data_IF_743001699812
#
_entry.id   IF_743001699812
#
_cell.length_a   1.000
_cell.length_b   1.000
_cell.length_c   1.000
_cell.angle_alpha   90.00
_cell.angle_beta   90.00
_cell.angle_gamma   90.00
#
_symmetry.space_group_name_H-M   'P 1'
#
loop_
_entity.id
_entity.type
_entity.pdbx_description
1 polymer ?
#
# COMPACT_ATOMS: atom_id res chain seq x y z
N UNK A 1 6.58 -72.76 -25.35
CA UNK A 1 7.58 -73.73 -24.68
C UNK A 1 8.10 -73.16 -23.79
N UNK A 2 8.14 -73.24 -22.29
CA UNK A 2 8.98 -73.03 -21.01
C UNK A 2 9.99 -71.60 -21.10
N UNK A 3 9.92 -70.67 -19.67
CA UNK A 3 9.68 -70.98 -18.46
C UNK A 3 10.73 -69.95 -18.10
N UNK A 4 10.84 -69.36 -16.69
CA UNK A 4 10.92 -68.79 -15.69
C UNK A 4 11.61 -67.57 -15.34
N UNK A 5 10.84 -66.57 -14.31
CA UNK A 5 9.98 -66.56 -12.87
C UNK A 5 11.64 -66.50 -12.23
N UNK A 6 11.85 -65.32 -11.35
CA UNK A 6 12.18 -65.25 -10.00
C UNK A 6 11.60 -64.10 -9.69
N UNK A 7 10.26 -63.25 -9.17
CA UNK A 7 9.88 -63.51 -7.54
C UNK A 7 10.72 -63.39 -6.25
N UNK A 8 10.71 -62.67 -5.90
CA UNK A 8 10.69 -62.49 -4.10
C UNK A 8 9.48 -61.35 -3.60
N UNK A 9 8.92 -62.25 -2.80
CA UNK A 9 7.74 -61.90 -1.86
C UNK A 9 8.11 -61.36 -0.33
N UNK A 10 7.17 -60.45 -0.39
CA UNK A 10 6.45 -60.59 0.93
C UNK A 10 7.54 -60.21 2.05
N UNK A 11 6.85 -59.39 3.68
CA UNK A 11 5.94 -59.39 4.19
C UNK A 11 5.89 -57.55 4.79
N UNK A 12 4.63 -57.53 4.91
CA UNK A 12 3.29 -57.52 5.77
C UNK A 12 3.86 -56.17 7.10
N UNK A 13 2.95 -54.90 7.36
CA UNK A 13 1.71 -54.62 8.66
C UNK A 13 2.92 -54.09 9.50
N UNK A 14 2.40 -52.53 9.78
CA UNK A 14 1.89 -53.07 11.29
C UNK A 14 0.54 -51.68 11.19
N UNK A 15 -0.40 -51.54 11.25
CA UNK A 15 -1.71 -50.17 11.64
C UNK A 15 -1.35 -49.45 12.98
N UNK A 16 -0.98 -48.13 12.48
CA UNK A 16 -0.89 -47.66 13.61
C UNK A 16 -2.84 -46.38 13.37
N UNK A 17 -3.69 -46.92 13.97
CA UNK A 17 -4.84 -45.67 13.80
C UNK A 17 -4.55 -45.06 15.41
N UNK A 18 -4.31 -43.94 14.65
CA UNK A 18 -4.41 -42.93 16.22
C UNK A 18 -5.79 -41.83 15.94
N UNK A 19 -6.74 -42.42 16.70
CA UNK A 19 -7.77 -41.83 17.43
C UNK A 19 -7.32 -40.96 18.96
N UNK A 20 -7.06 -39.40 18.80
CA UNK A 20 -7.20 -38.87 19.87
C UNK A 20 -8.84 -38.09 19.99
N UNK A 21 -9.34 -38.98 20.76
CA UNK A 21 -10.44 -38.14 21.43
C UNK A 21 -9.81 -37.49 22.63
N UNK A 22 -10.06 -36.34 23.06
CA UNK A 22 -10.06 -34.86 23.82
C UNK A 22 -11.17 -34.49 24.04
N UNK A 23 -12.25 -35.15 25.06
CA UNK A 23 -13.03 -34.53 26.05
C UNK A 23 -13.01 -34.36 27.29
N UNK A 24 -12.83 -32.79 28.08
CA UNK A 24 -12.86 -33.46 29.43
C UNK A 24 -12.04 -31.40 29.36
N UNK A 25 -12.45 -30.75 29.90
CA UNK A 25 -13.19 -30.86 30.97
C UNK A 25 -13.59 -29.46 31.52
N UNK A 26 -15.37 -29.10 31.79
CA UNK A 26 -15.50 -28.00 32.00
C UNK A 26 -14.97 -27.50 33.25
N UNK A 27 -14.70 -26.28 33.00
CA UNK A 27 -13.91 -25.44 34.56
C UNK A 27 -14.91 -23.84 34.80
N UNK A 28 -15.75 -24.00 35.48
CA UNK A 28 -16.00 -22.73 35.96
C UNK A 28 -15.47 -21.82 36.23
N UNK A 29 -16.30 -20.50 35.90
CA UNK A 29 -16.21 -19.29 36.17
C UNK A 29 -15.65 -19.42 37.77
N UNK A 30 -14.59 -18.05 37.91
CA UNK A 30 -14.94 -17.07 39.25
C UNK A 30 -15.92 -16.06 39.42
N UNK A 31 -16.85 -16.95 39.92
CA UNK A 31 -17.67 -15.40 40.60
C UNK A 31 -17.40 -14.71 41.03
N UNK A 32 -17.05 -13.37 40.67
CA UNK A 32 -16.90 -12.22 41.56
C UNK A 32 -17.94 -11.59 42.26
N UNK A 33 -18.03 -11.81 43.37
CA UNK A 33 -19.08 -11.11 44.10
C UNK A 33 -18.70 -9.76 44.12
N UNK A 34 -19.70 -9.07 44.16
CA UNK A 34 -20.31 -7.50 44.76
C UNK A 34 -19.44 -7.33 46.30
N UNK A 35 -18.53 -6.15 46.13
CA UNK A 35 -18.81 -5.36 47.10
C UNK A 35 -19.19 -4.11 46.86
N UNK A 36 -20.18 -3.14 47.53
CA UNK A 36 -20.85 -2.12 47.31
C UNK A 36 -19.51 -0.98 48.74
N UNK A 37 -18.85 -0.12 48.08
CA UNK A 37 -18.90 1.05 48.90
C UNK A 37 -19.40 2.42 48.76
N UNK A 38 -20.08 2.83 49.03
CA UNK A 38 -21.02 3.93 48.78
C UNK A 38 -19.98 5.31 48.88
N UNK A 39 -19.94 6.33 48.53
CA UNK A 39 -19.91 7.64 48.36
C UNK A 39 -20.57 8.77 47.69
N UNK A 40 -22.02 9.03 47.87
CA UNK A 40 -22.51 10.49 47.50
C UNK A 40 -21.59 11.65 47.18
N UNK A 41 -21.43 12.32 46.20
CA UNK A 41 -22.29 13.60 46.37
C UNK A 41 -22.18 14.64 44.71
N UNK A 42 -23.27 15.09 43.87
CA UNK A 42 -23.13 15.89 43.34
C UNK A 42 -23.70 15.67 41.80
N UNK A 43 -25.14 16.08 41.70
CA UNK A 43 -26.12 15.58 40.15
C UNK A 43 -25.53 16.61 39.23
N UNK A 44 -25.59 16.54 37.68
CA UNK A 44 -26.40 17.14 37.03
C UNK A 44 -25.95 15.89 35.65
N UNK A 45 -27.57 16.12 35.46
CA UNK A 45 -28.08 14.89 34.10
C UNK A 45 -27.40 15.72 32.55
N UNK A 46 -26.43 15.12 32.26
CA UNK A 46 -26.33 15.27 30.76
C UNK A 46 -26.65 14.04 30.06
N UNK A 47 -27.74 14.84 29.17
CA UNK A 47 -28.47 13.93 28.31
C UNK A 47 -27.51 13.80 27.02
N UNK A 48 -26.74 12.80 27.37
CA UNK A 48 -26.14 11.96 26.46
C UNK A 48 -26.48 11.67 25.31
N UNK A 49 -26.68 13.01 24.00
CA UNK A 49 -27.28 12.64 23.01
C UNK A 49 -26.84 10.92 22.10
N UNK A 50 -27.83 9.99 22.40
CA UNK A 50 -27.07 8.71 21.92
C UNK A 50 -26.18 8.87 20.33
N UNK A 51 -24.78 8.27 20.74
CA UNK A 51 -23.74 8.07 19.67
C UNK A 51 -24.91 7.23 18.55
N UNK A 52 -24.42 8.20 17.44
CA UNK A 52 -24.81 7.59 16.14
C UNK A 52 -24.31 6.08 15.92
N UNK A 53 -25.38 5.01 16.01
CA UNK A 53 -25.46 3.90 15.46
C UNK A 53 -24.82 3.51 14.02
N UNK A 54 -23.74 2.78 13.53
CA UNK A 54 -23.55 2.22 12.40
C UNK A 54 -24.62 1.62 11.93
N UNK A 55 -25.92 2.41 11.29
CA UNK A 55 -26.57 2.08 9.70
C UNK A 55 -26.32 1.79 8.64
N UNK A 56 -27.32 0.83 7.98
CA UNK A 56 -26.90 1.00 6.65
C UNK A 56 -28.07 2.07 5.94
N UNK A 57 -27.49 3.07 5.61
CA UNK A 57 -28.66 3.65 4.92
C UNK A 57 -29.24 3.23 3.78
N UNK A 58 -30.77 2.75 4.16
CA UNK A 58 -31.83 2.13 3.34
C UNK A 58 -32.55 3.09 2.75
N UNK A 59 -32.65 4.12 1.95
CA UNK A 59 -33.75 4.87 0.90
C UNK A 59 -33.47 5.28 0.26
N UNK A 60 -33.66 5.48 -1.66
CA UNK A 60 -34.41 5.79 -2.84
C UNK A 60 -35.09 5.10 -3.49
N UNK A 61 -35.96 4.88 -3.34
CA UNK A 61 -36.92 4.42 -4.50
C UNK A 61 -37.38 5.83 -5.64
N UNK A 62 -36.74 5.65 -6.48
CA UNK A 62 -36.73 6.86 -7.91
C UNK A 62 -38.38 6.46 -8.28
N UNK A 63 -38.80 7.42 -7.83
CA UNK A 63 -40.62 7.75 -8.64
C UNK A 63 -40.31 7.90 -10.14
N UNK A 64 -41.41 7.53 -11.01
CA UNK A 64 -41.28 7.98 -12.10
C UNK A 64 -41.21 9.35 -12.84
N UNK A 65 -40.43 9.96 -13.88
CA UNK A 65 -40.95 11.39 -14.17
C UNK A 65 -41.82 11.39 -15.27
N UNK A 66 -42.81 11.95 -14.63
CA UNK A 66 -44.01 12.54 -15.24
C UNK A 66 -43.82 14.27 -16.20
N UNK A 67 -43.37 14.09 -17.15
CA UNK A 67 -43.98 15.53 -18.23
C UNK A 67 -44.97 16.57 -17.97
N UNK A 68 -44.56 17.55 -17.55
CA UNK A 68 -46.10 18.55 -17.97
C UNK A 68 -45.56 19.49 -18.56
N UNK A 69 -45.98 20.29 -19.22
CA UNK A 69 -45.73 21.60 -20.15
C UNK A 69 -46.30 22.73 -18.66
N UNK A 70 -45.79 23.90 -18.79
CA UNK A 70 -46.14 25.41 -18.85
C UNK A 70 -47.03 25.97 -17.62
N UNK A 71 -46.40 26.73 -17.20
CA UNK A 71 -46.37 28.60 -16.21
C UNK A 71 -46.02 28.58 -15.01
N UNK A 72 -44.63 29.41 -15.33
CA UNK A 72 -44.57 30.53 -14.41
C UNK A 72 -44.47 30.15 -12.67
N UNK A 73 -43.76 29.30 -12.65
CA UNK A 73 -42.89 29.69 -10.88
C UNK A 73 -41.54 29.72 -10.96
N UNK A 74 -41.27 30.48 -10.20
CA UNK A 74 -40.00 30.65 -9.83
C UNK A 74 -39.30 29.75 -8.94
N UNK A 75 -39.23 28.68 -9.27
CA UNK A 75 -38.37 27.55 -8.65
C UNK A 75 -36.67 27.91 -8.15
N UNK A 76 -36.49 27.87 -6.96
CA UNK A 76 -35.05 28.08 -6.73
C UNK A 76 -34.74 26.64 -6.64
N UNK A 77 -33.59 26.06 -7.18
CA UNK A 77 -33.46 25.23 -7.26
C UNK A 77 -32.79 24.04 -6.04
N UNK A 78 -33.29 23.21 -5.77
CA UNK A 78 -33.48 22.56 -4.42
C UNK A 78 -31.97 22.09 -4.93
N UNK A 79 -31.26 22.58 -3.71
CA UNK A 79 -29.63 21.95 -3.73
C UNK A 79 -29.78 20.47 -3.76
N UNK A 80 -28.75 19.84 -4.27
CA UNK A 80 -28.70 18.58 -4.57
C UNK A 80 -28.65 17.90 -2.91
N UNK A 81 -29.80 17.39 -1.77
CA UNK A 81 -29.47 17.08 -1.09
C UNK A 81 -28.10 16.14 -1.21
N UNK A 82 -27.12 16.90 -0.28
CA UNK A 82 -25.86 16.31 -0.07
C UNK A 82 -25.93 15.27 0.03
N UNK A 83 -25.17 13.77 -0.57
CA UNK A 83 -25.44 12.41 0.02
C UNK A 83 -24.71 12.19 1.60
N UNK A 84 -25.30 12.12 2.01
CA UNK A 84 -24.90 11.97 3.14
C UNK A 84 -23.54 11.15 3.32
N UNK A 85 -22.48 11.22 3.29
CA UNK A 85 -21.62 9.94 3.64
C UNK A 85 -21.54 8.73 4.01
N UNK A 86 -21.30 7.58 3.19
CA UNK A 86 -21.23 6.47 3.77
C UNK A 86 -20.64 6.43 4.94
N UNK A 87 -21.57 5.84 5.95
CA UNK A 87 -20.81 5.35 7.57
C UNK A 87 -19.43 4.82 7.66
N UNK A 88 -19.33 3.62 6.22
CA UNK A 88 -18.35 2.91 6.10
C UNK A 88 -18.36 2.80 4.22
N UNK A 89 -17.00 2.87 3.88
CA UNK A 89 -16.68 2.63 2.25
C UNK A 89 -15.37 1.55 2.10
N UNK A 90 -15.73 0.87 1.50
CA UNK A 90 -14.74 -0.36 0.72
C UNK A 90 -14.27 0.11 -0.49
N UNK A 91 -12.98 0.51 -0.69
CA UNK A 91 -12.56 0.98 -2.70
C UNK A 91 -12.02 -0.06 -2.52
N UNK A 92 -12.01 -0.87 -3.52
CA UNK A 92 -10.82 -1.74 -4.39
C UNK A 92 -10.22 -1.57 -6.06
N UNK A 93 -8.89 -1.32 -5.96
CA UNK A 93 -8.28 -1.11 -7.53
C UNK A 93 -7.83 -2.53 -7.31
N UNK A 94 -7.33 -3.00 -8.56
CA UNK A 94 -7.14 -4.10 -9.14
C UNK A 94 -5.99 -4.04 -10.12
N UNK A 95 -4.92 -4.46 -10.38
CA UNK A 95 -3.80 -4.57 -11.34
C UNK A 95 -3.42 -5.76 -11.74
N UNK A 96 -2.52 -6.00 -13.15
CA UNK A 96 -1.65 -7.14 -13.52
C UNK A 96 -0.09 -6.58 -12.35
N UNK A 97 0.20 -7.98 -12.03
CA UNK A 97 1.85 -7.83 -11.29
C UNK A 97 2.47 -8.87 -12.18
N UNK A 98 2.02 -10.00 -12.77
CA UNK A 98 2.29 -10.38 -13.56
C UNK A 98 1.39 -10.67 -14.93
N UNK A 99 2.19 -11.72 -15.84
CA UNK A 99 0.96 -12.43 -16.83
C UNK A 99 -0.21 -13.28 -15.96
N UNK A 100 0.14 -13.96 -15.18
CA UNK A 100 -0.86 -15.02 -14.17
C UNK A 100 -1.30 -14.34 -13.11
N UNK A 101 -1.05 -12.97 -12.51
CA UNK A 101 -1.10 -12.88 -11.26
C UNK A 101 -1.38 -11.19 -11.32
N UNK A 102 -2.58 -11.06 -10.45
CA UNK A 102 -3.48 -9.50 -9.96
C UNK A 102 -2.61 -9.65 -8.91
N UNK A 103 -2.45 -7.83 -8.15
CA UNK A 103 -2.75 -7.57 -6.65
C UNK A 103 -3.73 -7.21 -6.83
N UNK A 104 -4.58 -6.68 -5.93
CA UNK A 104 -5.86 -5.96 -5.47
C UNK A 104 -5.06 -5.46 -4.17
N UNK A 105 -5.28 -3.91 -4.25
CA UNK A 105 -5.34 -3.20 -3.49
C UNK A 105 -6.76 -2.84 -3.02
N UNK A 106 -7.06 -3.00 -1.60
CA UNK A 106 -8.32 -2.70 -1.15
C UNK A 106 -8.40 -2.01 0.41
N UNK A 107 -9.06 -0.90 0.37
CA UNK A 107 -8.69 0.32 1.51
C UNK A 107 -10.50 0.07 1.88
N UNK A 108 -10.28 -0.42 3.50
CA UNK A 108 -11.88 0.12 3.95
C UNK A 108 -11.54 1.29 4.96
N UNK A 109 -12.31 2.52 4.92
CA UNK A 109 -12.72 3.50 5.68
C UNK A 109 -14.12 3.61 6.43
N UNK A 110 -14.06 4.24 7.82
CA UNK A 110 -15.03 4.22 8.47
C UNK A 110 -15.10 5.60 9.11
N UNK A 111 -16.21 6.22 9.93
CA UNK A 111 -16.20 7.38 10.21
C UNK A 111 -15.77 7.34 11.82
N UNK A 112 -15.19 8.23 11.92
CA UNK A 112 -15.01 8.00 13.78
C UNK A 112 -16.20 7.90 14.54
N UNK A 113 -17.22 8.15 14.30
CA UNK A 113 -18.61 7.62 15.68
C UNK A 113 -18.56 6.16 15.20
N UNK A 114 -18.34 5.65 14.17
CA UNK A 114 -18.54 4.54 13.58
C UNK A 114 -17.33 3.17 14.40
N UNK A 115 -16.18 3.90 13.87
CA UNK A 115 -15.11 3.22 14.20
C UNK A 115 -14.98 2.58 15.56
N UNK A 116 -15.40 3.29 16.70
CA UNK A 116 -15.16 3.16 18.25
C UNK A 116 -16.29 2.39 18.57
N UNK A 117 -17.34 1.59 18.26
CA UNK A 117 -17.93 0.76 18.15
C UNK A 117 -18.11 -0.96 17.42
N UNK A 118 -17.04 -0.64 17.11
CA UNK A 118 -16.71 -1.83 16.18
C UNK A 118 -15.98 -3.15 16.99
N UNK A 119 -16.70 -4.33 17.59
CA UNK A 119 -16.33 -5.44 18.52
C UNK A 119 -15.18 -6.27 17.04
N UNK A 120 -15.65 -6.45 16.32
CA UNK A 120 -14.69 -7.33 15.02
C UNK A 120 -15.02 -7.03 13.46
N UNK A 121 -14.06 -7.20 12.72
CA UNK A 121 -14.29 -7.20 11.18
C UNK A 121 -14.33 -8.27 10.73
N UNK A 122 -14.84 -8.54 9.14
CA UNK A 122 -14.43 -9.88 9.00
C UNK A 122 -14.65 -9.05 7.39
N UNK A 123 -13.84 -9.67 6.21
CA UNK A 123 -14.05 -9.52 4.71
C UNK A 123 -13.81 -10.45 3.64
N UNK A 124 -15.26 -11.09 3.83
CA UNK A 124 -14.93 -12.25 2.42
C UNK A 124 -15.14 -11.78 1.11
N UNK A 125 -13.79 -12.25 0.69
CA UNK A 125 -13.41 -11.50 -1.11
C UNK A 125 -13.62 -12.90 -2.21
N UNK A 126 -14.51 -12.74 -3.27
CA UNK A 126 -15.00 -13.78 -4.07
C UNK A 126 -14.61 -13.65 -5.24
N UNK A 127 -13.73 -14.31 -6.23
CA UNK A 127 -13.26 -14.28 -7.06
C UNK A 127 -13.72 -15.25 -8.15
N UNK A 128 -13.07 -15.10 -9.58
CA UNK A 128 -14.14 -16.05 -10.36
C UNK A 128 -13.50 -17.55 -10.62
N UNK A 129 -14.47 -17.73 -11.14
CA UNK A 129 -14.13 -19.64 -11.20
C UNK A 129 -12.12 -19.50 -11.94
N UNK A 130 -11.80 -20.79 -11.26
CA UNK A 130 -9.99 -21.08 -11.71
C UNK A 130 -9.31 -20.05 -11.47
N UNK A 131 -9.54 -18.61 -10.90
CA UNK A 131 -8.63 -17.68 -10.09
C UNK A 131 -8.39 -18.55 -8.75
N UNK A 132 -7.37 -17.93 -7.90
CA UNK A 132 -6.80 -19.31 -6.50
C UNK A 132 -6.17 -17.65 -5.82
N UNK A 133 -5.82 -17.50 -4.53
CA UNK A 133 -5.47 -16.88 -3.58
C UNK A 133 -4.04 -16.93 -3.77
N UNK A 134 -3.34 -16.21 -3.88
CA UNK A 134 -1.60 -15.96 -3.68
C UNK A 134 -1.08 -15.80 -3.01
N UNK A 135 -1.47 -14.91 -2.04
CA UNK A 135 -0.87 -14.80 -0.63
C UNK A 135 -1.24 -13.08 -0.13
N UNK A 136 -1.03 -12.66 1.08
CA UNK A 136 -0.95 -11.45 1.50
C UNK A 136 0.55 -10.59 1.18
N UNK A 137 0.51 -9.64 0.33
CA UNK A 137 2.02 -8.98 0.65
C UNK A 137 2.26 -7.46 0.91
N UNK A 138 1.06 -7.04 1.82
CA UNK A 138 0.78 -5.64 2.67
C UNK A 138 -0.22 -5.68 3.71
N UNK A 139 -0.35 -5.09 5.16
CA UNK A 139 -1.87 -4.62 5.70
C UNK A 139 -0.80 -3.53 6.16
N UNK A 140 -2.30 -2.52 5.86
CA UNK A 140 -1.53 -1.08 6.43
C UNK A 140 -2.90 -0.63 7.22
N UNK A 141 -2.47 0.30 8.68
CA UNK A 141 -3.42 0.78 9.32
C UNK A 141 -3.72 2.05 9.52
N UNK A 142 -4.91 3.03 9.88
CA UNK A 142 -4.08 4.51 10.19
C UNK A 142 -4.11 5.51 9.23
N UNK A 143 -3.09 6.06 9.47
CA UNK A 143 -2.56 7.63 8.72
C UNK A 143 -1.43 6.62 7.66
N UNK A 144 -1.04 5.49 8.76
CA UNK A 144 0.28 5.18 7.46
C UNK A 144 -0.87 4.05 5.88
N UNK A 145 -1.92 3.53 6.44
CA UNK A 145 -2.54 3.05 5.34
C UNK A 145 -2.81 4.30 4.18
N UNK A 146 -2.41 5.18 4.74
CA UNK A 146 -3.03 6.03 2.76
C UNK A 146 -1.28 6.62 2.03
N UNK A 147 -0.31 6.06 3.03
CA UNK A 147 0.84 6.16 2.29
C UNK A 147 1.26 4.77 1.12
N UNK A 148 0.50 5.04 0.12
CA UNK A 148 1.07 4.18 -1.12
C UNK A 148 2.48 4.36 -1.22
N UNK A 149 3.16 3.51 -0.89
CA UNK A 149 4.73 3.10 -0.99
C UNK A 149 5.84 3.18 0.15
N UNK A 150 5.26 3.32 1.21
CA UNK A 150 6.28 3.14 2.84
C UNK A 150 6.03 1.29 2.36
N UNK A 151 7.71 1.07 2.65
CA UNK A 151 7.77 -0.02 3.29
C UNK A 151 7.34 -0.50 4.44
N UNK A 152 7.04 -1.59 4.46
CA UNK A 152 6.14 -2.26 5.65
C UNK A 152 6.34 -1.63 7.20
N UNK A 153 6.04 -1.02 7.67
CA UNK A 153 5.30 -0.53 9.16
C UNK A 153 4.43 -1.65 9.60
N UNK A 154 5.46 -2.48 10.31
CA UNK A 154 4.53 -3.60 11.00
C UNK A 154 3.77 -3.01 12.25
N UNK A 155 2.32 -2.84 11.82
CA UNK A 155 1.81 -2.69 12.72
C UNK A 155 1.69 -4.63 12.86
N UNK A 156 1.26 -4.70 14.61
CA UNK A 156 1.37 -5.90 15.01
C UNK A 156 0.13 -6.72 13.54
N UNK A 157 0.56 -8.23 13.22
CA UNK A 157 -0.35 -8.67 11.97
C UNK A 157 -1.67 -8.98 12.31
N UNK A 158 -2.51 -8.55 12.37
CA UNK A 158 -3.45 -8.74 13.18
C UNK A 158 -4.68 -8.84 12.38
N UNK A 159 -4.47 -9.34 10.96
CA UNK A 159 -5.36 -9.78 10.02
C UNK A 159 -5.01 -11.41 10.07
N UNK A 160 -6.09 -12.42 10.03
CA UNK A 160 -6.73 -13.41 9.96
C UNK A 160 -6.64 -13.94 8.97
N UNK A 161 -6.29 -14.77 8.30
CA UNK A 161 -6.05 -15.29 6.73
C UNK A 161 -7.01 -16.44 6.35
N UNK A 162 -7.84 -16.72 5.99
CA UNK A 162 -8.43 -17.77 5.16
C UNK A 162 -8.41 -18.38 4.03
N UNK A 163 -7.87 -19.04 3.48
CA UNK A 163 -7.89 -19.14 1.53
C UNK A 163 -9.23 -20.13 1.53
N UNK A 164 -10.05 -19.85 0.92
CA UNK A 164 -10.61 -20.75 0.13
C UNK A 164 -10.88 -21.19 -1.25
N UNK A 165 -11.26 -21.92 -2.17
CA UNK A 165 -12.01 -21.91 -3.44
C UNK A 165 -12.29 -21.19 -3.69
N UNK A 166 -12.15 -20.06 -4.25
CA UNK A 166 -12.79 -19.12 -5.16
C UNK A 166 -13.25 -18.13 -4.42
N UNK A 167 -12.59 -17.99 -3.30
CA UNK A 167 -12.88 -16.75 -2.66
C UNK A 167 -11.61 -17.08 -1.39
N UNK A 168 -11.08 -16.01 -0.31
CA UNK A 168 -10.29 -15.47 0.87
C UNK A 168 -11.13 -14.81 1.99
N UNK A 169 -11.48 -14.95 2.89
CA UNK A 169 -11.69 -14.54 4.15
C UNK A 169 -10.50 -13.95 4.74
N UNK A 170 -10.80 -12.40 5.20
CA UNK A 170 -10.33 -11.86 6.11
C UNK A 170 -10.81 -11.61 7.27
N UNK A 171 -9.77 -11.10 8.36
CA UNK A 171 -10.62 -10.99 10.04
C UNK A 171 -9.99 -10.55 10.81
N UNK A 172 -10.25 -9.24 11.58
CA UNK A 172 -9.78 -8.80 12.82
C UNK A 172 -10.47 -8.90 13.78
N UNK A 173 -10.14 -10.02 15.12
CA UNK A 173 -10.44 -9.82 16.23
C UNK A 173 -10.11 -8.50 17.25
N UNK A 174 -9.11 -8.45 16.95
CA UNK A 174 -8.36 -6.67 17.44
C UNK A 174 -9.05 -5.77 16.26
N UNK A 175 -10.13 -5.04 16.20
CA UNK A 175 -10.21 -4.11 15.26
C UNK A 175 -8.99 -2.35 14.94
N UNK A 176 -8.86 -2.83 14.19
CA UNK A 176 -7.32 -2.05 13.76
C UNK A 176 -8.13 -0.61 13.52
N UNK A 177 -7.08 0.63 14.00
CA UNK A 177 -7.21 1.91 13.12
C UNK A 177 -7.56 2.03 12.31
N UNK A 178 -8.80 2.92 11.66
CA UNK A 178 -8.82 2.62 10.19
C UNK A 178 -8.08 4.43 9.81
N UNK A 179 -7.73 4.10 8.74
CA UNK A 179 -8.22 3.40 7.51
C UNK A 179 -7.67 2.14 7.48
N UNK A 180 -8.23 1.17 6.66
CA UNK A 180 -7.64 -0.19 6.78
C UNK A 180 -6.89 -0.59 5.06
N UNK A 181 -5.97 -1.35 4.70
CA UNK A 181 -5.87 -1.14 3.81
C UNK A 181 -4.84 -2.60 3.79
N UNK A 182 -5.92 -3.50 2.49
CA UNK A 182 -4.84 -4.84 2.21
C UNK A 182 -4.42 -4.77 0.80
N UNK A 183 -3.27 -5.42 0.51
CA UNK A 183 -2.46 -5.90 -0.67
C UNK A 183 -2.37 -7.50 -0.37
N UNK A 184 -3.40 -8.14 -1.57
CA UNK A 184 -3.52 -9.49 -2.01
C UNK A 184 -3.50 -9.43 -2.97
N UNK A 185 -2.91 -11.26 -4.02
CA UNK A 185 -2.45 -11.57 -4.86
C UNK A 185 -3.38 -12.40 -4.87
N UNK A 186 -4.01 -12.56 -6.64
CA UNK A 186 -4.92 -13.42 -7.15
C UNK A 186 -4.16 -14.10 -8.00
N UNK A 187 -4.13 -15.46 -8.36
CA UNK A 187 -3.22 -16.38 -9.66
C UNK A 187 -4.80 -16.03 -10.50
N UNK A 188 -4.41 -15.79 -11.67
CA UNK A 188 -5.52 -15.71 -12.73
C UNK A 188 -5.05 -16.89 -13.75
N UNK A 189 -5.96 -18.19 -14.15
CA UNK A 189 -5.70 -19.34 -14.99
C UNK A 189 -6.15 -18.85 -16.89
N UNK A 190 -7.28 -17.74 -16.49
CA UNK A 190 -7.60 -17.45 -17.92
C UNK A 190 -8.56 -15.95 -17.58
N UNK A 191 -8.34 -15.21 -18.62
CA UNK A 191 -9.37 -14.08 -18.04
C UNK A 191 -10.44 -14.01 -18.83
N UNK A 192 -11.89 -13.68 -18.29
CA UNK A 192 -12.95 -13.40 -19.21
C UNK A 192 -13.35 -12.35 -19.05
N UNK A 193 -13.59 -10.98 -19.75
CA UNK A 193 -13.49 -9.66 -19.33
C UNK A 193 -15.08 -9.47 -18.52
N UNK A 194 -15.88 -10.30 -18.69
CA UNK A 194 -16.94 -10.56 -17.76
C UNK A 194 -17.11 -10.98 -16.00
N UNK A 195 -16.01 -11.55 -15.86
CA UNK A 195 -15.13 -12.19 -14.27
C UNK A 195 -15.32 -10.90 -14.13
N UNK A 196 -16.05 -11.29 -12.84
CA UNK A 196 -16.43 -10.17 -11.50
C UNK A 196 -15.58 -10.80 -10.40
N UNK A 197 -14.60 -10.10 -9.57
CA UNK A 197 -14.13 -9.65 -8.36
C UNK A 197 -15.35 -9.36 -7.29
N UNK A 198 -15.66 -9.64 -6.36
CA UNK A 198 -16.81 -9.09 -5.30
C UNK A 198 -16.43 -9.41 -4.15
N UNK A 199 -17.66 -8.99 -2.88
CA UNK A 199 -17.08 -9.69 -2.00
C UNK A 199 -18.32 -8.69 -0.98
N UNK A 200 -18.02 -8.98 0.64
CA UNK A 200 -18.85 -8.66 1.31
C UNK A 200 -18.30 -8.43 2.68
N UNK A 201 -18.29 -6.76 3.51
CA UNK A 201 -17.47 -6.44 4.58
C UNK A 201 -18.12 -7.54 6.00
N UNK A 202 -17.92 -7.79 7.13
CA UNK A 202 -19.07 -7.79 7.90
C UNK A 202 -18.82 -7.14 9.23
N UNK A 203 -19.50 -6.07 9.57
CA UNK A 203 -19.16 -5.24 10.60
C UNK A 203 -19.95 -5.95 11.93
N UNK A 204 -19.28 -6.45 13.07
CA UNK A 204 -19.49 -6.90 14.08
C UNK A 204 -19.51 -5.46 15.04
N UNK A 205 -20.94 -5.23 15.98
CA UNK A 205 -21.00 -4.27 16.91
C UNK A 205 -21.11 -4.88 18.24
N UNK A 206 -21.37 -4.14 18.90
CA UNK A 206 -22.01 -5.00 20.09
C UNK A 206 -23.64 -5.40 20.17
N UNK A 207 -24.23 -4.54 19.07
CA UNK A 207 -25.87 -4.71 19.53
C UNK A 207 -26.23 -5.95 18.17
N UNK A 208 -25.27 -5.61 16.97
CA UNK A 208 -25.74 -6.61 15.69
C UNK A 208 -24.50 -5.97 14.85
N UNK A 209 -24.63 -7.33 13.85
CA UNK A 209 -23.74 -7.90 12.63
C UNK A 209 -24.51 -6.59 11.29
N UNK A 210 -23.66 -6.08 10.81
CA UNK A 210 -24.34 -5.56 9.54
C UNK A 210 -23.23 -5.62 7.97
N UNK A 211 -23.71 -6.43 7.40
CA UNK A 211 -22.87 -5.93 6.26
C UNK A 211 -22.61 -5.15 4.94
N UNK A 212 -21.29 -5.07 3.80
CA UNK A 212 -21.57 -4.30 3.29
C UNK A 212 -21.00 -5.14 2.25
N UNK A 213 -21.73 -4.27 0.83
CA UNK A 213 -21.10 -5.49 -0.29
C UNK A 213 -19.52 -4.28 -0.58
N UNK A 214 -19.12 -5.56 -1.07
CA UNK A 214 -17.62 -4.61 -1.51
C UNK A 214 -17.89 -4.63 -2.93
N UNK A 215 -17.19 -3.60 -3.62
CA UNK A 215 -17.62 -3.06 -4.81
C UNK A 215 -17.30 -4.41 -5.49
N UNK A 216 -17.95 -4.39 -6.63
CA UNK A 216 -17.53 -5.23 -7.73
C UNK A 216 -16.81 -4.65 -8.72
N UNK A 217 -15.84 -5.33 -8.98
CA UNK A 217 -14.25 -5.25 -10.14
C UNK A 217 -14.96 -5.84 -11.28
N UNK A 218 -15.02 -5.68 -12.65
CA UNK A 218 -14.84 -6.51 -13.55
C UNK A 218 -13.58 -6.90 -14.10
N UNK A 219 -13.23 -8.04 -14.56
CA UNK A 219 -11.86 -8.23 -15.38
C UNK A 219 -12.02 -7.09 -15.93
N UNK A 220 -12.91 -7.23 -17.59
CA UNK A 220 -12.26 -6.12 -18.25
C UNK A 220 -12.49 -4.52 -17.47
N UNK A 221 -12.78 -4.41 -16.43
CA UNK A 221 -12.91 -2.89 -16.12
C UNK A 221 -10.78 -2.85 -15.46
N UNK A 222 -10.50 -3.74 -15.42
CA UNK A 222 -9.43 -4.18 -14.66
C UNK A 222 -7.60 -2.99 -15.48
N UNK A 223 -7.31 -2.72 -14.64
CA UNK A 223 -6.07 -1.97 -14.88
C UNK A 223 -4.97 -2.98 -15.84
N UNK A 224 -4.89 -3.41 -16.99
CA UNK A 224 -4.30 -4.36 -17.96
C UNK A 224 -2.82 -3.35 -17.97
N UNK A 225 -2.39 -2.34 -18.35
CA UNK A 225 -1.06 -2.29 -17.94
C UNK A 225 -0.22 -2.13 -16.35
N UNK A 226 0.19 -3.25 -16.31
CA UNK A 226 1.34 -3.32 -15.23
C UNK A 226 2.40 -2.34 -15.37
N UNK A 227 3.56 -1.87 -14.59
CA UNK A 227 4.29 -1.19 -14.49
C UNK A 227 5.63 -1.48 -13.47
N UNK A 228 6.69 -1.53 -13.46
CA UNK A 228 7.94 -1.46 -12.63
C UNK A 228 8.60 -0.26 -12.76
N UNK A 229 9.20 0.29 -11.40
CA UNK A 229 10.02 1.35 -11.37
C UNK A 229 11.20 0.93 -10.83
N UNK A 230 12.16 0.96 -11.07
CA UNK A 230 14.08 0.31 -10.16
C UNK A 230 14.67 2.02 -10.26
N UNK A 231 14.49 2.44 -9.45
CA UNK A 231 15.76 3.96 -9.28
C UNK A 231 16.82 3.54 -9.38
N UNK A 232 17.42 2.18 -9.36
CA UNK A 232 19.20 2.50 -9.57
C UNK A 232 19.32 2.07 -8.38
N UNK A 233 18.17 2.29 -6.58
CA UNK A 233 18.72 2.36 -5.41
C UNK A 233 17.75 2.88 -4.89
N UNK A 234 17.73 3.07 -3.54
CA UNK A 234 16.98 3.71 -2.37
C UNK A 234 17.23 4.83 -2.20
N UNK A 235 18.79 5.29 -2.80
CA UNK A 235 19.18 6.96 -2.43
C UNK A 235 19.85 7.32 -3.48
N UNK A 236 19.43 8.38 -3.51
CA UNK A 236 19.96 9.56 -4.55
C UNK A 236 21.73 10.19 -3.50
N UNK A 237 22.15 11.13 -4.60
CA UNK A 237 23.39 11.75 -3.51
C UNK A 237 23.02 12.91 -4.56
N UNK A 238 23.21 14.44 -3.59
CA UNK A 238 22.28 15.48 -4.35
C UNK A 238 24.10 15.80 -5.05
N UNK A 239 23.73 16.45 -6.44
CA UNK A 239 24.76 17.11 -7.40
C UNK A 239 24.86 15.41 -8.08
N UNK A 240 24.60 14.56 -8.31
CA UNK A 240 24.88 13.52 -9.25
C UNK A 240 23.39 12.89 -9.63
N UNK A 241 24.04 11.93 -10.47
CA UNK A 241 22.85 11.66 -11.91
C UNK A 241 22.31 10.51 -11.03
N UNK A 242 21.03 10.12 -11.15
CA UNK A 242 20.00 9.28 -10.67
C UNK A 242 19.53 8.58 -12.38
N UNK A 243 19.67 7.17 -12.12
CA UNK A 243 19.21 6.29 -13.58
C UNK A 243 17.95 6.01 -13.11
N UNK A 244 17.10 5.91 -13.69
CA UNK A 244 15.93 5.54 -13.34
C UNK A 244 15.33 4.38 -14.54
N UNK A 245 14.93 3.26 -14.51
CA UNK A 245 14.40 2.20 -14.73
C UNK A 245 12.80 1.76 -15.11
N UNK A 246 12.25 2.58 -16.10
CA UNK A 246 10.74 1.90 -16.00
C UNK A 246 10.14 0.97 -16.85
N UNK A 247 9.49 0.17 -16.91
CA UNK A 247 9.05 -0.97 -17.32
C UNK A 247 7.72 -0.98 -17.41
N UNK A 248 7.10 -0.84 -18.37
CA UNK A 248 5.81 -0.92 -18.83
C UNK A 248 5.38 -2.74 -19.30
N UNK A 249 4.50 -2.89 -18.69
CA UNK A 249 4.07 -4.18 -19.31
C UNK A 249 2.41 -4.29 -20.12
N UNK A 250 1.75 -5.13 -20.77
CA UNK A 250 0.48 -4.93 -21.36
C UNK A 250 0.13 -5.95 -21.54
N UNK A 251 -1.45 -6.27 -20.77
CA UNK A 251 -1.80 -7.32 -20.57
C UNK A 251 -3.25 -7.20 -21.09
N UNK A 252 -3.16 -6.03 -21.79
CA UNK A 252 -4.76 -5.59 -22.16
C UNK A 252 -5.13 -6.91 -23.45
N UNK A 253 -6.13 -7.43 -22.95
CA UNK A 253 -6.67 -8.06 -24.22
C UNK A 253 -7.15 -7.15 -25.42
N UNK A 254 -6.58 -6.99 -26.54
CA UNK A 254 -6.65 -6.27 -27.77
C UNK A 254 -5.62 -5.46 -28.32
N UNK A 255 -5.63 -4.69 -29.00
CA UNK A 255 -4.52 -3.71 -29.40
C UNK A 255 -5.07 -2.53 -29.21
N UNK A 256 -4.00 -1.94 -28.46
CA UNK A 256 -4.01 -0.17 -28.35
C UNK A 256 -3.32 0.56 -28.88
N UNK A 257 -4.41 1.39 -29.27
CA UNK A 257 -3.88 3.00 -30.13
C UNK A 257 -3.26 3.98 -30.01
N UNK A 258 -2.88 3.66 -28.49
CA UNK A 258 -2.32 5.37 -27.97
C UNK A 258 -2.00 5.30 -26.65
N UNK A 259 -0.55 5.26 -26.52
CA UNK A 259 -0.33 5.40 -24.86
C UNK A 259 0.88 6.71 -24.63
N UNK A 260 0.64 6.97 -23.36
CA UNK A 260 0.98 8.18 -23.09
C UNK A 260 2.03 7.63 -21.20
N UNK A 261 2.97 8.20 -21.42
CA UNK A 261 3.66 7.72 -19.82
C UNK A 261 4.14 9.03 -19.55
N UNK A 262 3.31 9.58 -17.96
CA UNK A 262 4.24 10.77 -17.60
C UNK A 262 5.33 10.49 -15.34
N UNK A 263 5.78 11.10 -15.67
CA UNK A 263 6.99 10.60 -14.84
C UNK A 263 7.17 12.11 -13.77
N UNK A 264 6.39 12.34 -13.06
CA UNK A 264 6.59 13.24 -11.70
C UNK A 264 7.50 13.18 -10.73
N UNK A 265 8.47 14.09 -10.79
CA UNK A 265 9.51 13.93 -9.71
C UNK A 265 9.22 15.39 -8.39
N UNK A 266 8.79 15.55 -7.58
CA UNK A 266 8.18 16.70 -6.71
C UNK A 266 9.76 17.32 -5.82
N UNK A 267 10.72 17.03 -6.81
CA UNK A 267 12.24 17.98 -6.62
C UNK A 267 12.29 18.40 -8.03
N UNK A 268 13.29 19.71 -7.73
CA UNK A 268 13.61 20.31 -9.35
C UNK A 268 14.60 19.33 -9.87
N UNK A 269 14.64 18.41 -10.41
CA UNK A 269 15.06 17.43 -11.17
C UNK A 269 15.44 18.02 -12.62
N UNK A 270 16.47 17.69 -13.55
CA UNK A 270 16.78 18.21 -14.90
C UNK A 270 17.16 16.94 -15.83
N UNK A 271 16.17 16.81 -16.80
CA UNK A 271 16.45 15.15 -17.80
C UNK A 271 17.88 15.22 -18.52
N UNK A 272 18.70 14.37 -18.33
CA UNK A 272 19.99 14.24 -18.74
C UNK A 272 20.09 13.22 -19.81
N UNK A 273 19.27 12.11 -19.76
CA UNK A 273 19.65 11.38 -21.00
C UNK A 273 18.40 10.60 -20.80
N UNK A 274 17.85 9.68 -22.22
CA UNK A 274 16.92 9.02 -22.31
C UNK A 274 16.96 7.68 -23.73
N UNK A 275 17.42 6.80 -23.30
CA UNK A 275 17.04 5.68 -23.54
C UNK A 275 16.05 4.56 -23.43
N UNK A 276 15.00 4.24 -24.54
CA UNK A 276 13.79 3.38 -24.85
C UNK A 276 14.41 2.09 -25.70
N UNK A 277 14.28 0.85 -24.95
CA UNK A 277 14.10 -0.42 -25.79
C UNK A 277 12.86 -1.28 -25.19
N UNK A 278 12.84 -1.88 -26.66
CA UNK A 278 11.80 -2.93 -26.82
C UNK A 278 12.05 -4.17 -26.79
N UNK A 279 12.42 -4.94 -25.44
CA UNK A 279 13.40 -6.34 -25.89
C UNK A 279 12.58 -7.00 -26.62
N UNK A 280 11.50 -7.47 -27.16
CA UNK A 280 10.93 -8.48 -28.33
C UNK A 280 10.87 -7.62 -29.03
N UNK A 281 11.56 -6.87 -29.95
CA UNK A 281 11.11 -5.98 -31.26
C UNK A 281 12.47 -6.27 -32.27
N UNK A 282 11.98 -6.57 -33.12
CA UNK A 282 12.81 -6.55 -33.94
C UNK A 282 12.89 -6.22 -35.32
N UNK A 283 11.87 -4.89 -35.47
CA UNK A 283 11.23 -4.28 -36.59
C UNK A 283 12.46 -2.61 -36.15
N UNK A 284 12.02 -1.54 -36.74
CA UNK A 284 12.14 -0.27 -36.88
C UNK A 284 11.25 0.38 -35.91
N UNK A 285 12.25 1.02 -34.67
CA UNK A 285 11.78 1.72 -33.68
C UNK A 285 10.40 2.31 -33.69
N UNK A 286 9.32 2.12 -33.21
CA UNK A 286 8.14 3.10 -32.99
C UNK A 286 8.46 4.20 -33.03
N UNK A 287 7.41 5.44 -33.61
CA UNK A 287 7.92 6.50 -32.95
C UNK A 287 7.21 7.32 -31.86
N UNK A 288 7.94 7.75 -30.82
CA UNK A 288 7.99 8.05 -29.87
C UNK A 288 8.12 9.78 -29.92
N UNK A 289 7.40 10.80 -29.20
CA UNK A 289 7.33 12.07 -28.65
C UNK A 289 8.43 11.67 -27.36
N UNK A 290 9.04 12.16 -27.33
CA UNK A 290 10.37 12.32 -26.05
C UNK A 290 9.96 13.97 -25.50
N UNK A 291 10.13 13.80 -24.23
CA UNK A 291 10.71 15.19 -23.38
C UNK A 291 11.55 15.67 -24.23
N UNK A 292 12.04 16.98 -23.67
CA UNK A 292 12.99 17.90 -24.16
C UNK A 292 14.31 17.68 -23.18
N UNK A 293 15.62 17.72 -23.75
CA UNK A 293 16.42 17.15 -22.58
C UNK A 293 17.16 18.20 -21.80
N UNK A 294 17.47 18.62 -20.43
CA UNK A 294 17.47 19.37 -19.63
C UNK A 294 16.30 20.10 -18.81
N UNK A 295 15.09 19.98 -19.72
CA UNK A 295 13.56 20.01 -19.20
C UNK A 295 13.69 19.37 -17.38
N UNK A 296 12.79 20.12 -16.66
CA UNK A 296 12.39 19.70 -15.59
C UNK A 296 11.46 18.79 -15.66
N UNK A 297 10.60 18.40 -13.96
CA UNK A 297 9.85 17.55 -14.12
C UNK A 297 8.65 18.35 -14.60
N UNK A 298 7.33 17.90 -15.28
CA UNK A 298 7.27 16.18 -15.42
C UNK A 298 7.95 16.07 -16.94
N UNK A 299 8.29 14.80 -16.94
CA UNK A 299 8.92 13.71 -18.42
C UNK A 299 7.65 12.99 -18.92
N UNK A 300 6.86 13.43 -20.14
CA UNK A 300 6.02 12.93 -20.93
C UNK A 300 6.90 12.04 -22.38
N UNK A 301 6.13 10.82 -22.26
CA UNK A 301 6.86 9.83 -23.54
C UNK A 301 5.59 9.92 -23.84
N UNK A 302 5.13 10.09 -25.07
CA UNK A 302 4.14 9.91 -25.49
C UNK A 302 4.33 9.24 -27.18
N UNK A 303 3.78 8.14 -27.41
CA UNK A 303 2.85 7.12 -28.48
C UNK A 303 2.05 7.56 -29.49
N UNK A 304 2.37 7.67 -30.62
CA UNK A 304 1.19 7.67 -31.74
C UNK A 304 0.62 6.28 -31.86
N UNK A 305 1.67 5.88 -32.21
CA UNK A 305 1.26 4.26 -32.49
C UNK A 305 2.01 3.12 -30.96
N UNK A 306 1.12 2.46 -30.49
CA UNK A 306 1.92 2.01 -29.06
C UNK A 306 3.22 1.07 -29.71
N UNK A 307 4.03 0.80 -28.82
CA UNK A 307 5.10 -0.17 -29.22
C UNK A 307 4.46 -1.80 -28.90
N UNK A 308 5.25 -2.55 -29.30
CA UNK A 308 5.58 -4.05 -28.39
C UNK A 308 5.64 -3.64 -27.17
N UNK A 309 4.93 -4.62 -26.12
CA UNK A 309 5.63 -4.66 -25.07
C UNK A 309 6.79 -6.05 -24.34
N UNK A 310 7.64 -5.60 -23.77
CA UNK A 310 7.56 -4.86 -22.64
C UNK A 310 8.35 -3.55 -23.07
N UNK A 311 7.68 -2.54 -22.64
CA UNK A 311 8.55 -1.33 -22.78
C UNK A 311 9.45 -0.83 -21.69
N UNK A 312 11.11 -0.53 -21.97
CA UNK A 312 11.73 -0.48 -21.31
C UNK A 312 11.90 1.12 -20.97
N UNK A 313 11.59 2.35 -20.56
CA UNK A 313 12.40 3.40 -20.41
C UNK A 313 12.97 3.79 -19.36
N UNK A 314 14.65 3.97 -19.69
CA UNK A 314 15.61 4.31 -19.07
C UNK A 314 16.00 5.66 -19.24
N UNK A 315 16.02 6.45 -17.63
CA UNK A 315 16.54 7.89 -18.15
C UNK A 315 17.37 7.90 -16.94
N UNK A 316 18.27 9.24 -17.15
CA UNK A 316 19.36 9.46 -16.18
C UNK A 316 18.92 10.84 -15.89
N UNK A 317 18.79 11.73 -14.78
CA UNK A 317 18.39 12.69 -13.98
C UNK A 317 19.15 13.25 -13.23
N UNK A 318 19.93 14.36 -13.90
CA UNK A 318 20.50 15.58 -12.94
C UNK A 318 19.81 16.06 -11.83
N UNK A 319 20.16 15.40 -10.48
CA UNK A 319 20.12 16.50 -9.09
C UNK A 319 20.59 17.06 -8.50
N UNK A 320 19.98 18.20 -8.48
CA UNK A 320 20.63 19.38 -7.79
C UNK A 320 21.56 19.87 -6.22
N UNK A 321 22.75 19.66 -6.25
CA UNK A 321 23.68 19.97 -4.81
C UNK A 321 22.15 20.17 -3.66
N UNK A 322 21.27 21.35 -3.96
CA UNK A 322 20.80 21.62 -2.99
C UNK A 322 19.31 20.96 -2.35
N UNK A 323 18.96 19.91 -3.08
CA UNK A 323 17.73 18.66 -2.45
C UNK A 323 18.51 18.59 -1.62
N UNK A 324 17.50 18.03 -0.64
CA UNK A 324 17.80 17.35 1.09
C UNK A 324 16.48 16.62 1.14
N UNK A 325 16.26 15.42 1.66
CA UNK A 325 15.54 14.77 2.38
C UNK A 325 14.82 13.60 1.22
N UNK A 326 13.55 12.89 1.54
CA UNK A 326 12.93 12.05 0.63
C UNK A 326 12.47 12.65 -0.30
N UNK A 327 12.76 12.10 -1.44
CA UNK A 327 12.20 12.71 -2.95
C UNK A 327 11.06 11.33 -3.14
N UNK A 328 9.86 12.00 -3.75
CA UNK A 328 9.11 10.75 -4.15
C UNK A 328 9.08 10.40 -5.83
N UNK A 329 8.86 9.87 -6.28
CA UNK A 329 8.87 9.60 -7.83
C UNK A 329 7.24 9.19 -8.22
N UNK A 330 6.21 9.50 -8.73
CA UNK A 330 5.25 9.25 -8.96
C UNK A 330 4.76 9.20 -10.25
N UNK A 331 3.74 9.30 -11.42
CA UNK A 331 3.44 9.30 -12.49
C UNK A 331 2.06 8.52 -12.59
N UNK A 332 1.78 8.06 -14.27
CA UNK A 332 0.62 7.66 -14.86
C UNK A 332 1.50 7.32 -16.22
N UNK A 333 0.32 6.09 -16.47
CA UNK A 333 -0.05 5.46 -18.16
C UNK A 333 -0.95 5.79 -18.62
N UNK A 334 -1.36 6.98 -19.50
CA UNK A 334 -2.30 7.07 -20.25
C UNK A 334 -2.51 5.98 -21.25
N UNK A 335 -3.73 4.90 -21.94
CA UNK A 335 -4.00 3.91 -22.73
C UNK A 335 -5.09 4.09 -23.64
N UNK A 336 -4.84 3.84 -24.60
CA UNK A 336 -6.23 3.74 -25.81
C UNK A 336 -6.61 2.51 -25.93
N UNK A 337 -8.11 2.16 -25.56
CA UNK A 337 -7.80 0.50 -26.44
C UNK A 337 -9.75 0.35 -26.29
N UNK A 338 -9.91 0.47 -27.72
CA UNK A 338 -10.99 0.24 -28.19
C UNK A 338 -12.21 1.53 -28.61
N UNK A 339 -11.38 2.37 -28.29
CA UNK A 339 -11.96 3.80 -28.06
C UNK A 339 -11.91 4.62 -26.91
N UNK A 340 -11.91 3.77 -25.93
CA UNK A 340 -11.35 4.66 -24.25
C UNK A 340 -10.41 4.59 -23.72
N UNK A 341 -10.25 5.67 -22.84
CA UNK A 341 -9.16 6.37 -22.62
C UNK A 341 -9.05 5.77 -20.91
N UNK A 342 -7.78 4.94 -20.26
CA UNK A 342 -7.94 4.36 -19.65
C UNK A 342 -6.62 4.73 -18.62
N UNK A 343 -6.77 5.33 -17.44
CA UNK A 343 -5.30 5.77 -16.46
C UNK A 343 -4.40 4.48 -15.97
N UNK A 344 -3.51 4.06 -15.99
CA UNK A 344 -3.09 3.45 -15.18
C UNK A 344 -1.94 3.53 -14.19
N UNK A 345 -2.40 3.66 -13.09
CA UNK A 345 -0.96 4.27 -12.09
C UNK A 345 0.29 3.95 -12.06
N UNK A 346 1.64 4.39 -12.03
CA UNK A 346 2.29 4.21 -12.32
C UNK A 346 3.30 3.60 -10.81
N UNK A 347 3.78 2.86 -10.62
CA UNK A 347 4.51 2.57 -9.06
C UNK A 347 5.03 3.62 -8.09
N UNK A 348 4.56 4.13 -7.57
CA UNK A 348 5.31 5.39 -6.75
C UNK A 348 6.44 4.49 -5.83
N UNK A 349 7.22 5.68 -5.53
CA UNK A 349 9.09 5.66 -5.10
C UNK A 349 9.52 6.41 -4.42
N UNK A 350 10.36 6.34 -3.34
CA UNK A 350 10.52 6.63 -2.06
C UNK A 350 11.80 6.70 -2.81
N UNK A 351 13.04 7.65 -2.77
CA UNK A 351 14.11 7.65 -2.45
C UNK A 351 14.70 8.21 -1.58
N UNK A 352 15.73 8.33 -0.71
CA UNK A 352 16.18 9.07 0.42
C UNK A 352 17.59 9.56 0.03
N UNK A 353 17.90 10.92 0.61
CA UNK A 353 19.11 11.20 0.30
C UNK A 353 20.40 10.64 1.00
N UNK A 354 21.05 10.54 0.15
CA UNK A 354 22.10 9.63 0.61
C UNK A 354 23.17 11.14 0.87
N UNK A 355 23.86 11.08 2.31
CA UNK A 355 25.10 11.80 2.23
C UNK A 355 25.98 11.33 3.27
N UNK A 356 26.36 10.06 3.09
CA UNK A 356 27.16 9.30 3.88
C UNK A 356 28.29 9.69 4.41
N UNK A 357 29.07 10.63 4.09
CA UNK A 357 30.24 12.04 4.67
C UNK A 357 29.61 12.92 5.51
N UNK A 358 28.26 12.93 5.46
CA UNK A 358 27.96 13.66 6.65
C UNK A 358 27.18 13.34 7.84
N UNK A 359 26.99 11.97 7.66
CA UNK A 359 26.14 11.86 9.22
C UNK A 359 27.16 11.61 10.25
N UNK A 360 27.04 11.53 11.52
CA UNK A 360 28.24 11.68 12.69
C UNK A 360 28.38 10.15 12.70
N UNK A 361 29.78 9.36 12.55
CA UNK A 361 30.15 8.34 12.53
C UNK A 361 29.50 7.38 14.04
N UNK A 362 28.78 8.14 14.58
CA UNK A 362 28.04 7.32 15.78
C UNK A 362 26.66 6.81 15.77
N UNK A 363 25.90 7.40 14.63
CA UNK A 363 24.74 7.42 13.94
C UNK A 363 24.90 5.90 13.54
N UNK A 364 24.53 4.91 13.95
CA UNK A 364 24.85 3.94 13.37
C UNK A 364 23.49 3.36 13.00
N UNK A 365 22.20 3.90 13.23
CA UNK A 365 20.92 3.12 12.55
C UNK A 365 20.53 4.89 11.51
N UNK A 366 21.17 6.14 11.31
CA UNK A 366 21.34 6.83 10.28
C UNK A 366 20.11 7.64 10.19
N UNK A 367 19.71 7.78 11.92
CA UNK A 367 18.36 8.36 11.83
C UNK A 367 18.17 9.71 11.87
N UNK A 368 19.18 10.57 11.71
CA UNK A 368 19.66 11.80 12.24
C UNK A 368 19.87 12.21 14.01
N UNK A 369 19.77 11.13 14.61
CA UNK A 369 19.97 11.30 16.30
C UNK A 369 21.31 10.64 16.41
N UNK A 370 21.68 10.64 17.37
CA UNK A 370 22.42 10.26 18.90
C UNK A 370 21.88 9.90 19.63
N UNK A 371 21.21 8.51 19.72
CA UNK A 371 20.86 7.91 21.22
C UNK A 371 21.78 7.68 22.38
N UNK A 372 21.85 7.66 23.31
CA UNK A 372 22.60 7.46 24.57
C UNK A 372 23.06 6.01 23.98
N UNK A 373 22.60 4.86 23.62
CA UNK A 373 23.35 3.58 23.15
C UNK A 373 24.73 4.00 22.23
N UNK A 374 24.48 4.80 21.05
CA UNK A 374 24.82 5.12 19.84
C UNK A 374 26.17 5.92 20.54
N UNK A 375 26.02 7.04 21.62
CA UNK A 375 26.99 7.82 21.89
C UNK A 375 27.86 6.97 22.57
N UNK A 376 27.37 5.80 23.62
CA UNK A 376 28.00 5.23 24.66
C UNK A 376 29.04 4.36 23.54
N UNK A 377 28.64 3.42 22.73
CA UNK A 377 29.15 2.77 21.70
C UNK A 377 30.48 3.73 21.15
N UNK A 378 30.53 4.34 20.29
CA UNK A 378 31.70 5.29 19.93
C UNK A 378 32.43 5.90 20.86
N UNK A 379 32.00 6.00 22.54
CA UNK A 379 32.96 6.52 23.24
C UNK A 379 33.99 5.21 23.58
N UNK A 380 33.17 3.88 24.04
CA UNK A 380 33.93 3.15 24.43
C UNK A 380 34.82 2.52 22.75
N UNK A 381 34.28 2.70 21.84
CA UNK A 381 35.58 2.33 20.63
C UNK A 381 36.64 3.67 20.43
N UNK A 382 36.12 4.92 21.29
CA UNK A 382 37.43 5.84 21.50
C UNK A 382 38.66 5.51 22.70
N UNK A 383 37.86 4.76 23.21
CA UNK A 383 38.34 4.28 24.85
C UNK A 383 39.53 2.94 24.64
N UNK A 384 39.32 2.23 23.68
CA UNK A 384 39.97 1.04 22.99
C UNK A 384 40.81 1.29 21.61
N UNK A 385 40.74 3.14 21.43
CA UNK A 385 41.98 3.59 20.57
C UNK A 385 41.61 3.37 19.03
N UNK A 386 39.49 3.14 18.71
CA UNK A 386 39.40 2.55 17.33
C UNK A 386 38.59 4.19 16.70
N UNK A 387 38.15 4.62 17.69
CA UNK A 387 37.19 6.09 17.19
C UNK A 387 38.14 6.97 17.34
N UNK A 388 38.26 8.28 16.80
CA UNK A 388 38.77 9.64 16.65
C UNK A 388 38.05 9.75 18.37
N UNK A 389 38.98 10.72 19.26
CA UNK A 389 38.16 11.50 20.67
C UNK A 389 37.25 12.50 20.15
N UNK A 390 37.47 13.43 18.91
CA UNK A 390 36.92 14.26 18.40
C UNK A 390 35.39 14.17 18.46
N UNK A 391 35.50 13.03 17.67
CA UNK A 391 33.75 12.65 17.08
C UNK A 391 33.08 12.04 18.56
N UNK A 392 33.96 11.14 19.45
CA UNK A 392 32.94 10.76 20.39
C UNK A 392 32.26 12.27 21.23
N UNK A 393 33.49 12.62 21.19
CA UNK A 393 33.03 14.04 21.96
C UNK A 393 31.84 14.92 21.28
N UNK A 394 31.67 14.75 20.16
CA UNK A 394 30.84 15.54 19.55
C UNK A 394 29.42 14.58 19.18
N UNK A 395 29.55 13.06 19.09
CA UNK A 395 28.52 12.40 19.68
C UNK A 395 27.57 12.40 21.21
N UNK A 396 28.40 12.71 22.02
CA UNK A 396 28.11 13.17 23.40
C UNK A 396 27.41 14.36 23.49
N UNK A 397 27.81 14.97 23.01
CA UNK A 397 27.46 16.69 22.94
C UNK A 397 26.39 16.74 21.79
N UNK A 398 25.82 16.21 20.86
CA UNK A 398 24.46 15.83 20.28
C UNK A 398 23.64 15.27 21.18
N UNK A 399 24.03 14.13 21.13
CA UNK A 399 22.90 13.49 22.44
C UNK A 399 22.62 14.34 23.78
N UNK A 400 23.44 15.04 24.34
CA UNK A 400 22.94 16.03 25.63
C UNK A 400 22.38 17.42 25.35
N UNK A 401 22.34 17.63 23.83
CA UNK A 401 21.40 18.81 23.31
C UNK A 401 20.38 18.50 22.80
N UNK A 402 19.80 17.15 22.97
CA UNK A 402 18.25 16.48 22.34
C UNK A 402 18.47 15.76 21.06
N UNK A 403 19.95 15.21 21.28
CA UNK A 403 19.95 14.19 20.01
C UNK A 403 19.97 14.57 18.74
N UNK A 404 18.78 15.19 18.17
CA UNK A 404 18.97 15.87 16.68
C UNK A 404 20.08 16.10 16.28
N UNK A 405 20.56 16.18 15.22
CA UNK A 405 21.77 17.45 14.68
C UNK A 405 21.31 17.35 13.08
N UNK A 406 22.60 18.44 12.78
CA UNK A 406 22.26 18.78 11.27
C UNK A 406 23.69 18.96 11.08
N UNK A 407 24.20 19.12 9.15
CA UNK A 407 25.59 18.76 8.82
C UNK A 407 25.48 19.80 8.59
N UNK A 408 26.65 20.40 8.63
CA UNK A 408 27.09 21.99 7.88
C UNK A 408 28.20 22.06 7.28
N UNK A 409 28.84 23.01 7.15
CA UNK A 409 29.91 22.56 5.49
C UNK A 409 31.12 23.41 6.80
N UNK A 410 31.21 23.02 7.67
CA UNK A 410 32.80 23.21 8.55
C UNK A 410 33.48 22.12 8.80
N UNK A 411 34.96 22.54 9.11
CA UNK A 411 35.80 21.17 9.49
C UNK A 411 35.47 20.87 10.52
N UNK A 412 35.20 18.80 10.47
CA UNK A 412 35.21 17.88 11.32
C UNK A 412 35.95 18.36 12.90
N UNK A 413 35.16 18.25 14.15
CA UNK A 413 34.22 17.53 14.07
C UNK A 413 33.10 18.84 14.40
N UNK A 414 33.37 20.05 14.20
CA UNK A 414 32.12 21.04 13.99
C UNK A 414 31.22 20.94 13.21
N UNK A 415 31.22 20.62 11.99
CA UNK A 415 30.64 20.31 10.76
C UNK A 415 28.72 19.35 11.43
N UNK A 416 28.91 18.67 12.59
CA UNK A 416 27.91 18.46 13.12
C UNK A 416 27.23 19.02 14.09
N UNK A 417 26.36 19.88 14.12
CA UNK A 417 25.06 20.86 15.07
C UNK A 417 24.11 20.03 15.68
N UNK A 418 23.89 20.35 16.84
CA UNK A 418 22.65 20.06 17.31
C UNK A 418 21.46 20.93 16.57
N UNK A 419 19.92 20.23 16.68
CA UNK A 419 18.85 20.94 16.44
C UNK A 419 17.86 20.55 17.26
N UNK A 420 17.50 21.92 18.00
CA UNK A 420 15.91 21.64 18.37
C UNK A 420 14.75 21.12 17.64
N UNK A 421 14.01 20.21 18.02
CA UNK A 421 12.57 19.79 17.47
C UNK A 421 11.86 21.25 17.64
N UNK A 422 11.19 21.09 16.29
CA UNK A 422 10.11 22.39 16.08
C UNK A 422 9.06 21.19 16.35
#
# INVERSE_FOLDING_TARGET
MTRRLKKWRSRKRTRWTQKHNHRAHYLSLPTWTQERACWNSGAFPVLEAPVPACRKNTTMKAGPLAIVLAAGFVFTPASPAAAQPDVFSVNRQVRFTEPTEVRVHLTISADASCAGNIQALGLKETFPKGWAYSGLYGEYYGEEALALGSGNSAGTKSVLVTPWKESVDFYWIEVPPFPVTLVYGLMVSALDPEDVISGMLFVFTQSEEIDFPSPETRAGDMVCLASTRDPGGLVYVPGQDVTVRLQIDNFCGGAMTGLQATEIWDIPVTLASIEITYPEYGGISPEVQLPELGIGSPFVFNWLTPPVFPLVIEYALHVPMSVSGPVQITGEALYMQGGELTAAPLPTQYLYGDNPDRLHPADADRDWRIEISEAVYYISGWQQGIEPMAYAIRAAYLWQAGEYYRYVDTAAPRCWESRTRL
#
